data_IF_247673026889
#
_entry.id   IF_247673026889
#
_cell.length_a   1.000
_cell.length_b   1.000
_cell.length_c   1.000
_cell.angle_alpha   90.00
_cell.angle_beta   90.00
_cell.angle_gamma   90.00
#
_symmetry.space_group_name_H-M   'P 1'
#
loop_
_entity.id
_entity.type
_entity.pdbx_description
1 polymer ?
#
# COMPACT_ATOMS: atom_id res chain seq x y z
N UNK A 1 -12.11 -9.55 -4.53
CA UNK A 1 -11.79 -8.56 -3.47
C UNK A 1 -11.27 -7.31 -4.51
N UNK A 2 -10.46 -7.61 -5.51
CA UNK A 2 -9.97 -6.18 -6.11
C UNK A 2 -10.58 -5.32 -6.86
N UNK A 3 -12.06 -6.08 -7.61
CA UNK A 3 -13.33 -5.55 -8.23
C UNK A 3 -13.99 -4.41 -7.32
N UNK A 4 -14.73 -5.64 -5.82
CA UNK A 4 -14.65 -4.72 -4.81
C UNK A 4 -14.28 -3.28 -3.88
N UNK A 5 -13.08 -3.69 -3.99
CA UNK A 5 -11.75 -2.22 -3.51
C UNK A 5 -11.88 -1.03 -4.65
N UNK A 6 -12.20 -1.73 -6.14
CA UNK A 6 -12.20 -0.54 -7.26
C UNK A 6 -13.54 0.03 -7.26
N UNK A 7 -14.34 -0.82 -6.81
CA UNK A 7 -15.77 -0.26 -6.95
C UNK A 7 -16.06 0.77 -5.28
N UNK A 8 -15.05 0.48 -4.00
CA UNK A 8 -15.48 1.21 -2.92
C UNK A 8 -14.45 2.41 -3.05
N UNK A 9 -13.24 2.49 -3.85
CA UNK A 9 -12.31 3.12 -4.33
C UNK A 9 -12.94 4.89 -5.34
N UNK A 10 -13.39 4.28 -5.86
CA UNK A 10 -14.62 4.65 -7.18
C UNK A 10 -15.83 5.67 -6.14
N UNK A 11 -16.47 4.94 -5.27
CA UNK A 11 -17.59 5.57 -4.18
C UNK A 11 -17.17 6.45 -2.98
N UNK A 12 -15.77 6.60 -2.80
CA UNK A 12 -15.78 7.42 -1.38
C UNK A 12 -14.42 7.44 -1.42
N UNK A 13 -13.32 7.01 -2.30
CA UNK A 13 -11.66 7.85 -2.66
C UNK A 13 -11.40 9.06 -2.74
N UNK A 14 -12.28 9.84 -3.04
CA UNK A 14 -12.10 11.33 -3.17
C UNK A 14 -11.80 12.00 -2.23
N UNK A 15 -12.59 11.36 -1.14
CA UNK A 15 -13.13 12.04 0.45
C UNK A 15 -12.24 11.08 1.12
N UNK A 16 -11.49 10.04 1.45
CA UNK A 16 -11.44 9.45 2.65
C UNK A 16 -9.87 8.69 1.12
N UNK A 17 -9.00 8.12 2.80
CA UNK A 17 -7.87 6.96 2.21
C UNK A 17 -8.08 5.82 1.86
N UNK A 18 -8.07 4.95 1.08
CA UNK A 18 -8.14 3.42 1.12
C UNK A 18 -6.90 2.94 0.88
N UNK A 19 -6.91 2.52 2.56
CA UNK A 19 -5.13 1.93 2.42
C UNK A 19 -5.20 0.35 2.63
N UNK A 20 -4.41 -0.15 1.33
CA UNK A 20 -4.04 -1.10 1.13
C UNK A 20 -3.24 -2.03 2.04
N UNK A 21 -3.19 -3.01 3.31
CA UNK A 21 -2.78 -3.63 3.57
C UNK A 21 -2.34 -5.22 3.34
N UNK A 22 -2.95 -6.04 3.62
CA UNK A 22 -3.25 -7.38 2.95
C UNK A 22 -3.13 -7.31 1.38
N UNK A 23 -4.09 -6.61 1.02
CA UNK A 23 -4.34 -6.75 -0.87
C UNK A 23 -2.93 -6.42 -1.33
N UNK A 24 -1.87 -5.66 -0.48
CA UNK A 24 -0.74 -4.67 -1.43
C UNK A 24 0.61 -5.53 -0.94
N UNK A 25 0.35 -5.90 0.56
CA UNK A 25 1.40 -6.85 1.40
C UNK A 25 2.89 -6.39 0.78
N UNK A 26 2.96 -4.87 1.30
CA UNK A 26 4.15 -4.15 0.37
C UNK A 26 4.90 -4.53 -0.39
N UNK A 27 4.34 -5.04 -1.79
CA UNK A 27 4.59 -6.32 -2.88
C UNK A 27 4.98 -5.28 -3.91
N UNK A 28 5.75 -4.56 -4.69
CA UNK A 28 5.93 -3.62 -5.56
C UNK A 28 5.12 -4.27 -7.07
N UNK A 29 4.77 -5.79 -7.36
CA UNK A 29 4.08 -5.71 -8.58
C UNK A 29 2.33 -5.88 -8.21
N UNK A 30 2.34 -5.92 -6.36
CA UNK A 30 0.80 -5.30 -5.91
C UNK A 30 0.29 -4.25 -6.24
N UNK A 31 1.44 -3.49 -5.66
CA UNK A 31 0.97 -1.95 -5.90
C UNK A 31 1.01 -1.52 -7.28
N UNK A 32 2.11 -2.36 -8.37
CA UNK A 32 1.40 -1.56 -9.70
C UNK A 32 0.21 -2.02 -9.99
N UNK A 33 -0.67 -3.57 -9.99
CA UNK A 33 -1.71 -4.09 -9.63
C UNK A 33 -2.71 -3.15 -9.68
N UNK A 34 -2.42 -2.33 -8.29
CA UNK A 34 -3.69 -1.81 -7.49
C UNK A 34 -4.07 -0.56 -8.21
N UNK A 35 -2.83 0.22 -8.59
CA UNK A 35 -2.51 1.46 -9.50
C UNK A 35 -3.47 1.25 -10.74
N UNK A 36 -2.98 0.35 -11.04
CA UNK A 36 -3.88 0.04 -13.03
C UNK A 36 -5.14 -0.19 -12.70
N UNK A 37 -5.70 -0.75 -11.47
CA UNK A 37 -7.06 -1.15 -11.09
C UNK A 37 -7.63 -0.08 -10.20
N UNK A 38 -7.40 1.18 -9.92
CA UNK A 38 -7.45 2.02 -8.82
C UNK A 38 -8.36 1.34 -7.21
N UNK A 39 -7.90 0.46 -6.99
CA UNK A 39 -8.40 -0.41 -6.17
C UNK A 39 -7.76 0.52 -4.62
N UNK A 40 -7.18 1.04 -4.80
CA UNK A 40 -7.19 1.66 -3.17
C UNK A 40 -6.02 2.94 -3.65
N UNK A 41 -6.22 4.00 -2.74
CA UNK A 41 -5.28 5.53 -2.82
C UNK A 41 -4.29 5.58 -1.80
N UNK A 42 -3.68 4.76 -1.15
CA UNK A 42 -2.77 4.31 0.06
C UNK A 42 -1.92 3.33 0.12
N UNK A 43 -0.83 3.14 0.49
CA UNK A 43 -0.34 2.28 0.90
C UNK A 43 0.41 2.05 2.41
N UNK A 44 -0.22 0.78 3.06
CA UNK A 44 0.47 0.18 4.36
C UNK A 44 1.67 -0.27 4.21
N UNK A 45 2.54 0.58 4.78
CA UNK A 45 3.95 -0.19 4.41
C UNK A 45 4.67 -1.02 5.27
N UNK A 46 4.20 -2.44 5.21
CA UNK A 46 5.62 -3.28 6.71
C UNK A 46 6.62 -3.76 5.84
N UNK A 47 8.08 -2.85 6.27
CA UNK A 47 9.37 -3.42 5.66
C UNK A 47 9.51 -4.96 5.78
N UNK A 48 9.53 -5.77 6.69
CA UNK A 48 9.48 -7.12 7.11
C UNK A 48 8.33 -7.72 6.47
N UNK A 49 7.64 -7.29 5.40
CA UNK A 49 6.64 -7.79 4.42
C UNK A 49 7.45 -7.78 3.28
N UNK A 50 7.95 -7.34 2.39
CA UNK A 50 8.96 -7.34 0.95
C UNK A 50 10.33 -7.94 1.62
N UNK A 51 11.00 -7.62 2.50
CA UNK A 51 12.39 -8.27 3.47
C UNK A 51 13.60 -7.89 2.65
N UNK A 52 13.68 -7.23 2.09
CA UNK A 52 14.47 -5.80 2.10
C UNK A 52 14.16 -4.64 1.98
N UNK A 53 15.05 -3.38 2.30
CA UNK A 53 14.94 -1.88 2.56
C UNK A 53 15.19 -1.40 1.25
N UNK A 54 15.30 -2.11 0.00
CA UNK A 54 15.66 -1.54 -1.61
C UNK A 54 13.91 -1.66 -2.00
N UNK A 55 13.59 -3.05 -1.53
CA UNK A 55 12.03 -2.95 -2.47
C UNK A 55 11.17 -2.33 -1.59
N UNK A 56 11.27 -2.03 -0.16
CA UNK A 56 10.75 -1.19 0.38
C UNK A 56 9.92 0.17 -0.18
N UNK A 57 11.97 0.63 -0.06
CA UNK A 57 11.97 2.21 -0.55
C UNK A 57 11.30 1.92 -2.14
N UNK A 58 11.14 0.90 -2.92
CA UNK A 58 10.86 0.72 -4.76
C UNK A 58 9.12 1.16 -4.53
N UNK A 59 8.41 -0.05 -3.58
CA UNK A 59 7.52 0.00 -3.18
C UNK A 59 6.54 1.98 -2.80
N UNK A 60 7.24 2.11 -2.10
CA UNK A 60 7.14 3.61 -1.27
C UNK A 60 7.41 4.40 -2.58
N UNK A 61 8.19 4.74 -3.61
CA UNK A 61 8.60 5.05 -4.87
C UNK A 61 7.14 5.30 -5.74
N UNK A 62 6.77 3.93 -5.69
CA UNK A 62 5.73 3.93 -6.71
C UNK A 62 4.66 4.23 -6.17
N UNK A 63 4.26 4.32 -5.09
CA UNK A 63 2.86 5.03 -4.40
C UNK A 63 2.96 6.19 -4.70
N UNK A 64 4.13 7.02 -4.17
CA UNK A 64 4.36 8.45 -3.96
C UNK A 64 4.04 8.73 -5.41
N UNK A 65 4.24 8.26 -6.34
CA UNK A 65 4.65 8.43 -8.00
C UNK A 65 2.81 8.47 -8.77
N UNK A 66 2.18 7.33 -7.89
CA UNK A 66 0.59 7.51 -8.65
C UNK A 66 -0.01 8.78 -7.55
N UNK A 67 0.42 9.70 -6.96
CA UNK A 67 -0.32 10.28 -5.87
C UNK A 67 -0.83 9.30 -4.78
N UNK A 68 -0.36 8.31 -4.27
CA UNK A 68 -0.49 7.78 -3.20
C UNK A 68 -0.21 8.30 -1.70
N UNK A 69 -1.23 8.08 -0.68
CA UNK A 69 -0.57 7.96 0.79
C UNK A 69 0.30 7.08 1.02
N UNK A 70 1.20 6.76 2.19
CA UNK A 70 1.86 6.05 2.19
C UNK A 70 2.22 6.36 3.77
N UNK A 71 1.76 5.07 4.63
CA UNK A 71 1.74 4.88 6.17
C UNK A 71 2.47 3.86 6.03
N UNK A 72 4.11 4.29 7.05
CA UNK A 72 4.85 3.31 7.68
C UNK A 72 3.90 2.60 8.51
N UNK A 73 4.31 1.50 8.98
CA UNK A 73 3.22 0.54 9.58
C UNK A 73 4.30 -0.31 10.47
N UNK A 74 4.24 -0.70 11.39
CA UNK A 74 4.23 -1.87 12.74
C UNK A 74 4.03 -3.01 12.58
N UNK A 75 4.29 -4.06 13.22
CA UNK A 75 3.57 -5.12 13.13
C UNK A 75 3.71 -5.56 14.44
N UNK A 76 2.18 -6.61 15.17
CA UNK A 76 2.25 -6.77 16.12
C UNK A 76 2.74 -7.00 17.09
N UNK A 77 4.14 -7.96 16.57
CA UNK A 77 5.24 -7.98 17.61
C UNK A 77 6.49 -7.21 17.11
N UNK A 78 6.81 -6.37 17.59
CA UNK A 78 7.66 -5.26 17.68
C UNK A 78 9.23 -5.60 18.32
N UNK A 79 10.29 -4.47 18.01
CA UNK A 79 11.76 -4.65 18.81
C UNK A 79 11.81 -3.51 19.21
N UNK A 80 13.00 -3.23 20.17
CA UNK A 80 13.69 -2.14 20.58
C UNK A 80 14.21 -1.52 19.39
N UNK A 81 13.84 -1.79 18.02
CA UNK A 81 14.64 -0.73 16.79
C UNK A 81 13.58 -0.05 16.46
N UNK A 82 14.13 1.18 16.66
CA UNK A 82 12.92 2.66 15.87
C UNK A 82 13.74 3.53 14.90
#
# INVERSE_FOLDING_TARGET
DWEHYAKMTTECGKEVQIVGDDLLVTNPKRVAKAIVEKSCNALLLKVNQIGSVTESIEAVRMSKKAGWGVMTSHRSGETEDT
#
